data_IF_473242385898
#
_entry.id   IF_473242385898
#
_cell.length_a   1.000
_cell.length_b   1.000
_cell.length_c   1.000
_cell.angle_alpha   90.00
_cell.angle_beta   90.00
_cell.angle_gamma   90.00
#
_symmetry.space_group_name_H-M   'P 1'
#
loop_
_entity.id
_entity.type
_entity.pdbx_description
1 polymer ?
#
# COMPACT_ATOMS: atom_id res chain seq x y z
N UNK A 1 -8.49 1.25 4.16
CA UNK A 1 -7.88 1.25 2.77
C UNK A 1 -7.38 2.16 1.79
N UNK A 2 -6.11 2.67 1.90
CA UNK A 2 -5.27 3.52 1.27
C UNK A 2 -4.93 2.92 -0.03
N UNK A 3 -4.46 3.74 -1.09
CA UNK A 3 -3.62 3.27 -2.65
C UNK A 3 -2.15 3.72 -2.11
N UNK A 4 -1.38 2.68 -2.29
CA UNK A 4 0.23 3.28 -2.03
C UNK A 4 1.02 2.25 -3.17
N UNK A 5 1.58 3.83 -4.03
CA UNK A 5 2.91 3.41 -5.09
C UNK A 5 3.66 1.91 -4.69
N UNK A 6 4.15 0.65 -5.01
CA UNK A 6 4.09 -0.26 -5.52
C UNK A 6 6.02 -0.08 -5.30
N UNK A 7 6.33 1.06 -5.82
CA UNK A 7 7.26 1.06 -6.92
C UNK A 7 8.50 2.26 -5.78
N UNK A 8 7.56 3.52 -5.47
CA UNK A 8 8.42 4.45 -4.69
C UNK A 8 8.10 4.34 -2.90
N UNK A 9 6.30 3.58 -3.04
CA UNK A 9 5.82 3.57 -1.46
C UNK A 9 5.25 5.23 -1.15
N UNK A 10 5.20 6.07 -2.05
CA UNK A 10 3.95 6.87 -2.17
C UNK A 10 2.89 6.48 -1.72
N UNK A 11 2.11 7.03 -0.31
CA UNK A 11 0.75 6.94 -0.20
C UNK A 11 -0.06 8.15 -0.60
N UNK A 12 -1.16 7.75 -1.34
CA UNK A 12 -1.78 8.64 -2.03
C UNK A 12 -3.28 9.56 -1.06
N UNK A 13 -2.82 10.86 -0.83
CA UNK A 13 -3.16 11.59 0.03
C UNK A 13 -4.74 12.55 -0.65
N UNK A 14 -5.50 11.78 -1.34
CA UNK A 14 -6.45 12.25 -1.76
C UNK A 14 -7.80 11.30 -1.16
N UNK A 15 -9.11 11.69 -1.45
CA UNK A 15 -10.32 11.04 -1.04
C UNK A 15 -10.91 9.62 -1.94
N UNK A 16 -10.32 9.70 -3.24
CA UNK A 16 -10.44 8.57 -3.88
C UNK A 16 -9.38 8.07 -5.05
N UNK A 17 -8.77 7.28 -4.93
CA UNK A 17 -7.92 6.99 -6.07
C UNK A 17 -8.58 6.66 -7.36
N UNK A 18 -9.82 5.60 -7.24
CA UNK A 18 -10.59 5.37 -8.60
C UNK A 18 -10.91 6.21 -9.30
N UNK A 19 -11.47 7.68 -9.04
CA UNK A 19 -11.72 8.52 -9.76
C UNK A 19 -10.91 9.55 -10.63
N UNK A 20 -9.29 9.28 -10.17
CA UNK A 20 -8.11 10.09 -10.67
C UNK A 20 -7.95 9.28 -12.14
N UNK A 21 -7.58 10.09 -13.15
CA UNK A 21 -7.46 9.93 -14.85
C UNK A 21 -6.52 8.86 -14.90
N UNK A 22 -6.74 7.88 -15.83
CA UNK A 22 -5.55 6.93 -16.17
C UNK A 22 -4.88 7.41 -16.27
N UNK A 23 -4.08 8.40 -16.56
CA UNK A 23 -2.84 9.33 -17.41
C UNK A 23 -2.03 9.77 -15.81
N UNK A 24 -3.07 9.64 -14.77
CA UNK A 24 -2.67 9.94 -13.46
C UNK A 24 -1.16 8.90 -13.18
N UNK A 25 0.23 10.45 -13.00
CA UNK A 25 1.62 9.52 -12.30
C UNK A 25 1.89 9.83 -11.28
N UNK A 26 2.90 9.28 -9.83
CA UNK A 26 2.93 9.21 -9.10
C UNK A 26 3.63 10.40 -9.30
N UNK A 27 3.58 11.28 -7.65
CA UNK A 27 4.51 12.26 -7.61
C UNK A 27 5.96 12.35 -7.01
N UNK A 28 6.11 10.76 -6.78
CA UNK A 28 7.55 10.88 -6.53
C UNK A 28 8.68 9.87 -7.12
N UNK A 29 7.87 9.19 -8.33
CA UNK A 29 8.57 8.35 -9.17
C UNK A 29 8.12 8.65 -10.67
N UNK A 30 6.99 9.39 -10.73
CA UNK A 30 6.16 9.35 -12.07
C UNK A 30 5.93 7.87 -12.85
N UNK A 31 5.73 6.53 -11.76
CA UNK A 31 5.07 5.57 -12.37
C UNK A 31 3.59 5.94 -12.47
N UNK A 32 3.28 5.19 -13.47
CA UNK A 32 1.14 5.40 -13.76
C UNK A 32 0.83 5.03 -13.03
N UNK A 33 -0.36 5.12 -12.99
CA UNK A 33 -1.80 5.15 -11.97
C UNK A 33 -1.41 2.96 -11.37
N UNK A 34 -1.37 2.34 -12.91
CA UNK A 34 -1.36 0.78 -12.89
C UNK A 34 -0.17 0.18 -11.15
N UNK A 35 0.96 1.06 -10.90
CA UNK A 35 2.11 0.65 -9.70
C UNK A 35 0.92 0.91 -8.52
N UNK A 36 -0.19 1.39 -8.74
CA UNK A 36 -0.69 1.30 -7.14
C UNK A 36 -1.53 0.83 -6.54
N UNK A 37 -1.11 -0.15 -5.55
CA UNK A 37 -2.04 -0.96 -4.97
C UNK A 37 -2.70 -0.55 -3.65
N UNK A 38 -3.86 -1.42 -3.31
CA UNK A 38 -4.82 -0.66 -2.49
C UNK A 38 -4.31 -1.94 -1.48
N UNK A 39 -3.87 -1.33 -0.07
CA UNK A 39 -3.45 -1.60 1.06
C UNK A 39 -4.37 -1.92 1.84
N UNK A 40 -4.35 -2.41 3.09
CA UNK A 40 -5.45 -2.57 4.58
C UNK A 40 -4.32 -2.88 5.53
N UNK A 41 -3.43 -1.75 6.17
CA UNK A 41 -2.45 -1.59 6.76
C UNK A 41 -2.94 -2.47 7.91
N UNK A 42 -3.80 -2.11 8.58
CA UNK A 42 -4.42 -2.71 10.07
C UNK A 42 -4.73 -3.86 9.82
N UNK A 43 -4.83 -4.58 8.07
CA UNK A 43 -4.94 -6.54 8.16
C UNK A 43 -3.10 -6.40 7.83
N UNK A 44 -3.00 -6.35 7.81
CA UNK A 44 -1.19 -6.50 7.21
C UNK A 44 -0.53 -5.93 8.23
N UNK A 45 -1.05 -5.44 9.52
CA UNK A 45 -0.25 -5.36 10.45
C UNK A 45 -0.66 -6.60 11.64
N UNK A 46 -1.63 -6.58 11.76
CA UNK A 46 -1.99 -7.63 12.19
C UNK A 46 -1.60 -9.48 11.59
N UNK A 47 -1.72 -9.53 10.71
CA UNK A 47 -0.85 -10.47 9.82
C UNK A 47 0.61 -10.86 10.08
N UNK A 48 1.61 -9.77 10.08
CA UNK A 48 2.82 -9.22 10.54
C UNK A 48 2.80 -9.44 11.72
N UNK A 49 1.93 -9.28 13.17
CA UNK A 49 2.10 -9.30 14.21
C UNK A 49 2.00 -10.80 14.52
N UNK A 50 0.83 -11.33 14.32
CA UNK A 50 0.48 -12.74 14.31
C UNK A 50 2.18 -14.03 13.53
N UNK A 51 2.62 -13.54 12.87
CA UNK A 51 3.53 -14.62 12.30
C UNK A 51 4.78 -14.37 12.88
N UNK A 52 5.37 -12.58 14.06
CA UNK A 52 6.30 -12.75 14.81
C UNK A 52 5.97 -13.98 16.20
N UNK A 53 4.75 -13.53 16.55
CA UNK A 53 4.22 -14.84 17.75
C UNK A 53 4.44 -15.68 17.69
N UNK A 54 4.28 -16.39 16.39
CA UNK A 54 3.99 -18.01 15.80
C UNK A 54 5.54 -18.14 16.10
N UNK A 55 6.73 -17.51 15.27
CA UNK A 55 8.03 -18.00 14.89
C UNK A 55 8.75 -17.96 16.59
N UNK A 56 7.99 -16.84 17.51
CA UNK A 56 8.79 -16.97 18.81
C UNK A 56 8.38 -18.04 19.09
N UNK A 57 6.78 -18.38 19.52
CA UNK A 57 6.31 -19.63 20.23
C UNK A 57 7.60 -21.09 20.24
N UNK A 58 7.82 -21.28 18.71
CA UNK A 58 8.81 -22.21 18.00
C UNK A 58 10.06 -22.36 18.63
N UNK A 59 10.69 -21.09 19.33
CA UNK A 59 11.97 -21.34 20.11
C UNK A 59 11.65 -21.24 21.68
#
# INVERSE_FOLDING_TARGET
>A
MTWMCSICGYTYDGEDFTKEADDYLCPLCDSGKESFQQRDLATEITAATNQYFAVKEEK
#
